data_IF_067162735954
#
_entry.id   IF_067162735954
#
_cell.length_a   1.000
_cell.length_b   1.000
_cell.length_c   1.000
_cell.angle_alpha   90.00
_cell.angle_beta   90.00
_cell.angle_gamma   90.00
#
_symmetry.space_group_name_H-M   'P 1'
#
loop_
_entity.id
_entity.type
_entity.pdbx_description
1 polymer ?
#
# COMPACT_ATOMS: atom_id res chain seq x y z
N UNK A 1 12.58 35.94 2.28
CA UNK A 1 12.83 34.97 3.18
C UNK A 1 11.82 34.14 3.26
N UNK A 2 12.68 32.74 2.40
CA UNK A 2 12.04 31.60 2.05
C UNK A 2 13.28 30.84 2.23
N UNK A 3 12.71 29.82 3.64
CA UNK A 3 14.09 28.70 3.38
C UNK A 3 15.02 28.42 2.62
N UNK A 4 16.11 28.25 2.36
CA UNK A 4 16.72 27.54 1.18
C UNK A 4 16.75 25.79 1.86
N UNK A 5 16.12 25.41 0.23
CA UNK A 5 15.96 23.87 0.10
C UNK A 5 17.54 23.57 0.35
N UNK A 6 17.96 22.92 0.77
CA UNK A 6 18.91 22.42 0.81
C UNK A 6 18.64 21.84 0.12
N UNK A 7 19.72 20.89 -1.20
CA UNK A 7 19.97 19.80 -1.78
C UNK A 7 20.23 18.78 -0.82
N UNK A 8 19.22 17.85 -0.93
CA UNK A 8 19.36 16.56 -0.69
C UNK A 8 21.01 15.93 -0.24
N UNK A 9 21.54 15.85 0.47
CA UNK A 9 23.29 15.56 0.73
C UNK A 9 23.54 14.38 -0.27
N UNK A 10 24.06 15.43 -1.32
CA UNK A 10 25.06 14.38 -2.23
C UNK A 10 25.86 13.53 -1.32
N UNK A 11 25.59 11.89 -1.61
CA UNK A 11 27.32 11.12 -1.13
C UNK A 11 28.23 11.53 -2.37
N UNK A 12 28.88 12.84 -1.92
CA UNK A 12 30.38 12.95 -2.55
C UNK A 12 31.07 11.78 -1.72
N UNK A 13 32.39 11.43 -2.30
CA UNK A 13 33.46 10.45 -2.25
C UNK A 13 34.58 11.39 -1.82
N UNK A 14 35.41 11.86 -0.62
CA UNK A 14 36.56 12.40 -0.65
C UNK A 14 36.70 12.81 0.67
N UNK A 15 37.25 12.43 1.74
CA UNK A 15 37.64 12.24 3.20
C UNK A 15 38.40 11.71 3.42
N UNK A 16 39.84 11.32 3.63
CA UNK A 16 40.57 10.49 4.08
C UNK A 16 40.24 10.00 5.98
N UNK A 17 39.90 8.79 6.21
CA UNK A 17 40.40 8.40 7.03
C UNK A 17 39.22 7.45 7.78
N UNK A 18 38.87 6.06 7.40
CA UNK A 18 38.53 4.70 8.30
C UNK A 18 36.91 4.69 8.68
N UNK A 19 36.01 4.23 7.41
CA UNK A 19 35.06 3.39 8.20
C UNK A 19 33.91 3.78 8.81
N UNK A 20 33.21 4.32 8.28
CA UNK A 20 31.84 3.35 7.75
C UNK A 20 31.11 4.17 6.39
N UNK A 21 31.28 2.87 5.68
CA UNK A 21 30.57 3.22 4.47
C UNK A 21 29.02 3.52 4.84
N UNK A 22 28.35 4.54 3.88
CA UNK A 22 26.58 3.98 4.13
C UNK A 22 25.87 3.22 3.98
N UNK A 23 26.08 2.02 5.11
CA UNK A 23 25.55 0.92 4.49
C UNK A 23 24.54 0.72 6.16
N UNK A 24 23.30 1.35 5.12
CA UNK A 24 22.31 0.61 5.71
C UNK A 24 21.27 0.59 4.32
N UNK A 25 21.21 -0.05 3.31
CA UNK A 25 21.03 -0.96 3.05
C UNK A 25 19.74 -1.68 4.56
N UNK A 26 19.09 -0.78 5.07
CA UNK A 26 17.64 -1.05 5.67
C UNK A 26 17.14 -1.50 4.63
N UNK A 27 17.46 -3.25 4.25
CA UNK A 27 16.66 -4.49 3.58
C UNK A 27 15.24 -4.17 3.62
N UNK A 28 14.95 -3.11 2.91
CA UNK A 28 13.67 -3.17 2.14
C UNK A 28 13.27 -4.66 1.82
N UNK A 29 12.17 -5.48 2.55
CA UNK A 29 12.29 -7.00 2.10
C UNK A 29 11.42 -6.99 0.67
N UNK A 30 12.21 -8.08 0.77
CA UNK A 30 11.84 -8.27 -0.69
C UNK A 30 12.47 -7.41 -2.61
N UNK A 31 11.76 -7.08 -3.14
CA UNK A 31 12.08 -6.43 -4.47
C UNK A 31 12.02 -4.68 -4.50
N UNK A 32 11.29 -4.73 -3.17
CA UNK A 32 10.75 -3.25 -2.59
C UNK A 32 12.43 -2.18 -2.29
N UNK A 33 11.84 -0.84 -2.83
CA UNK A 33 13.45 0.30 -3.03
C UNK A 33 12.79 1.17 -2.12
N UNK A 34 14.14 1.51 -1.14
CA UNK A 34 13.90 2.90 0.12
C UNK A 34 14.14 4.26 -0.84
N UNK A 35 12.96 4.90 -0.34
CA UNK A 35 12.82 5.85 -1.10
C UNK A 35 12.42 7.20 -0.07
N UNK A 36 12.98 8.01 0.21
CA UNK A 36 12.51 9.69 1.00
C UNK A 36 11.39 10.14 0.76
N UNK A 37 10.66 9.92 -0.33
CA UNK A 37 9.56 10.41 -0.82
C UNK A 37 8.57 9.73 -2.03
N UNK A 38 8.38 8.72 -0.79
CA UNK A 38 6.64 7.72 -1.51
C UNK A 38 5.48 7.90 -1.55
N UNK A 39 4.76 7.69 -1.99
CA UNK A 39 3.22 8.02 -2.22
C UNK A 39 2.25 7.08 -0.73
N UNK A 40 1.69 8.40 0.16
CA UNK A 40 0.97 7.71 1.84
C UNK A 40 -0.02 6.88 0.69
N UNK A 41 -0.18 7.03 -0.10
CA UNK A 41 -0.80 6.02 -0.63
C UNK A 41 -0.59 4.77 -1.95
N UNK A 42 0.19 3.98 -1.67
CA UNK A 42 1.03 3.69 -2.53
C UNK A 42 -0.08 2.36 -3.54
N UNK A 43 0.13 2.19 -4.32
CA UNK A 43 -0.65 1.56 -5.09
C UNK A 43 -0.79 0.00 -5.00
N UNK A 44 -1.87 -0.34 -5.38
CA UNK A 44 -2.22 -2.48 -4.70
C UNK A 44 -2.78 -2.87 -5.74
N UNK A 45 -2.40 -4.17 -5.96
CA UNK A 45 -3.28 -4.86 -7.37
C UNK A 45 -5.12 -4.70 -6.89
N UNK A 46 -5.27 -4.30 -6.09
CA UNK A 46 -6.76 -4.48 -5.06
C UNK A 46 -7.10 -2.82 -5.47
N UNK A 47 -6.26 -1.71 -5.90
CA UNK A 47 -6.71 -0.60 -6.08
C UNK A 47 -6.42 0.40 -7.45
N UNK A 48 -5.73 -1.09 -8.25
CA UNK A 48 -5.56 -0.35 -9.15
C UNK A 48 -6.77 0.30 -10.41
N UNK A 49 -7.87 -0.11 -9.97
CA UNK A 49 -9.04 0.35 -10.65
C UNK A 49 -10.05 1.19 -10.28
N UNK A 50 -9.51 1.22 -8.92
CA UNK A 50 -10.34 2.40 -8.01
C UNK A 50 -9.88 3.75 -7.92
N UNK A 51 -10.74 5.14 -8.15
CA UNK A 51 -10.52 5.89 -8.32
C UNK A 51 -10.40 6.55 -6.87
N UNK A 52 -9.12 6.82 -6.18
CA UNK A 52 -8.57 6.91 -4.54
C UNK A 52 -8.00 8.21 -4.24
N UNK A 53 -8.58 9.32 -4.01
CA UNK A 53 -8.19 10.12 -3.77
C UNK A 53 -7.74 10.29 -2.44
N UNK A 54 -5.81 10.53 -3.25
CA UNK A 54 -4.46 10.36 -2.25
C UNK A 54 -4.20 11.84 -2.15
N UNK A 55 -3.78 12.34 -0.83
CA UNK A 55 -2.86 13.56 -0.27
C UNK A 55 -1.48 13.08 -0.97
N UNK A 56 -1.55 14.67 -1.91
CA UNK A 56 0.10 14.55 -2.17
C UNK A 56 1.29 14.05 -1.51
N UNK A 57 1.32 13.39 -0.10
CA UNK A 57 2.27 13.70 0.64
C UNK A 57 3.36 13.01 0.18
N UNK A 58 4.65 13.38 0.48
CA UNK A 58 5.95 12.23 0.40
C UNK A 58 5.98 11.74 2.26
N UNK A 59 5.81 10.25 1.85
CA UNK A 59 6.53 9.79 3.18
C UNK A 59 7.94 9.04 2.57
N UNK A 60 8.84 8.62 3.81
CA UNK A 60 10.15 8.00 3.80
C UNK A 60 9.61 6.71 4.17
N UNK A 61 10.29 5.64 3.41
CA UNK A 61 9.87 4.43 3.05
C UNK A 61 10.27 3.47 2.49
N UNK A 62 10.09 2.03 2.38
CA UNK A 62 10.02 0.84 1.83
C UNK A 62 9.01 0.85 0.47
N UNK A 63 8.84 1.09 -0.91
CA UNK A 63 7.74 1.04 -2.02
C UNK A 63 8.54 0.12 -3.06
N UNK A 64 7.09 -0.44 -3.76
CA UNK A 64 7.45 -1.14 -4.81
C UNK A 64 8.24 -0.09 -6.00
N UNK A 65 9.06 -0.26 -6.54
CA UNK A 65 10.15 0.10 -7.80
C UNK A 65 8.56 0.80 -8.81
N UNK A 66 8.96 1.99 -9.53
CA UNK A 66 8.13 2.05 -10.62
C UNK A 66 7.78 1.42 -11.71
N UNK A 67 6.91 1.60 -11.48
CA UNK A 67 5.78 0.45 -12.89
C UNK A 67 5.48 -0.91 -12.33
N UNK A 68 5.35 -0.87 -10.54
CA UNK A 68 4.94 -2.25 -10.40
C UNK A 68 4.06 -1.82 -8.60
N UNK A 69 3.23 -2.67 -8.52
CA UNK A 69 2.04 -2.78 -7.52
C UNK A 69 2.73 -3.69 -6.90
N UNK A 70 1.71 -3.26 -5.33
CA UNK A 70 2.00 -4.16 -4.28
C UNK A 70 0.73 -5.62 -4.36
N UNK A 71 1.19 -6.61 -4.52
CA UNK A 71 -0.45 -7.46 -3.95
C UNK A 71 -0.54 -7.20 -2.65
N UNK A 72 -1.79 -7.13 -2.49
CA UNK A 72 -2.28 -6.62 -0.69
C UNK A 72 -1.50 -8.23 0.36
N UNK A 73 -2.38 -9.12 -0.27
CA UNK A 73 -2.45 -10.52 0.35
C UNK A 73 -1.03 -10.90 0.84
N UNK A 74 -0.02 -10.57 -0.07
CA UNK A 74 1.31 -10.99 0.20
C UNK A 74 2.82 -10.26 0.09
N UNK A 75 2.95 -8.90 -0.05
CA UNK A 75 3.30 -7.87 -0.23
C UNK A 75 4.42 -7.66 -1.00
N UNK A 76 4.19 -8.73 -2.24
CA UNK A 76 5.10 -9.05 -3.23
C UNK A 76 4.66 -7.69 -4.26
N UNK A 77 6.00 -7.15 -5.07
CA UNK A 77 5.61 -6.44 -6.16
C UNK A 77 5.94 -6.74 -7.39
N UNK A 78 4.58 -6.43 -8.33
CA UNK A 78 4.47 -6.75 -9.63
C UNK A 78 4.11 -6.19 -10.84
N UNK A 79 4.19 -6.52 -11.82
CA UNK A 79 3.48 -5.37 -12.96
C UNK A 79 2.05 -5.75 -12.75
N UNK A 80 1.58 -4.36 -12.77
CA UNK A 80 -0.22 -4.12 -12.82
C UNK A 80 -0.93 -5.20 -13.88
N UNK A 81 -0.09 -5.73 -14.81
CA UNK A 81 -0.89 -6.97 -15.48
C UNK A 81 -0.16 -8.34 -14.73
N UNK A 82 0.27 -8.61 -14.09
CA UNK A 82 0.55 -9.63 -13.20
C UNK A 82 -0.06 -9.87 -11.98
N UNK A 83 -1.29 -8.89 -11.71
CA UNK A 83 -1.94 -9.03 -10.98
C UNK A 83 -3.08 -9.54 -10.79
N UNK A 84 -2.94 -10.86 -9.67
CA UNK A 84 -3.88 -11.76 -9.66
C UNK A 84 -5.31 -11.26 -9.61
N UNK A 85 -6.36 -12.36 -10.75
CA UNK A 85 -7.31 -12.39 -10.77
C UNK A 85 -8.16 -12.13 -9.51
N UNK A 86 -8.47 -11.36 -9.02
CA UNK A 86 -9.01 -11.36 -7.74
C UNK A 86 -10.18 -12.52 -8.12
N UNK A 87 -10.97 -13.28 -7.63
CA UNK A 87 -12.11 -14.02 -7.73
C UNK A 87 -13.14 -13.29 -7.47
N UNK A 88 -14.20 -12.91 -8.02
CA UNK A 88 -15.68 -12.53 -7.45
C UNK A 88 -15.96 -13.34 -6.98
N UNK A 89 -15.73 -13.36 -5.35
CA UNK A 89 -16.66 -14.07 -4.89
C UNK A 89 -18.01 -14.03 -5.30
N UNK A 90 -18.55 -14.69 -6.43
CA UNK A 90 -19.81 -14.88 -7.11
C UNK A 90 -20.44 -15.44 -5.68
N UNK A 91 -21.72 -14.27 -5.20
CA UNK A 91 -22.26 -14.36 -4.36
C UNK A 91 -23.08 -15.41 -4.14
N UNK A 92 -22.49 -16.90 -3.70
CA UNK A 92 -23.43 -18.07 -3.97
C UNK A 92 -24.10 -18.42 -3.00
N UNK A 93 -25.30 -19.15 -3.32
CA UNK A 93 -26.41 -19.50 -2.67
C UNK A 93 -27.23 -18.33 -2.23
N UNK A 94 -27.92 -17.94 -2.84
CA UNK A 94 -28.78 -16.90 -2.91
C UNK A 94 -28.54 -15.23 -1.82
N UNK A 95 -27.20 -14.72 -1.85
CA UNK A 95 -26.79 -14.36 -1.66
C UNK A 95 -26.61 -13.40 -2.27
N UNK A 96 -27.18 -11.93 -2.06
CA UNK A 96 -26.81 -10.37 -2.85
C UNK A 96 -25.80 -9.42 -1.97
N UNK A 97 -24.81 -9.09 -3.13
CA UNK A 97 -24.21 -8.10 -2.48
C UNK A 97 -24.53 -6.69 -2.30
N UNK A 98 -24.22 -5.93 -1.01
CA UNK A 98 -25.10 -4.68 -0.42
C UNK A 98 -23.15 -4.20 -0.21
N UNK A 99 -23.21 -2.52 -0.88
CA UNK A 99 -22.30 -1.58 -0.13
C UNK A 99 -22.34 -0.98 0.92
N UNK A 100 -23.38 -1.27 1.23
CA UNK A 100 -23.65 -1.11 2.96
C UNK A 100 -24.60 -1.75 3.77
N UNK A 101 -24.22 -3.02 4.40
CA UNK A 101 -24.75 -3.75 5.22
C UNK A 101 -25.24 -3.40 6.67
N UNK A 102 -25.51 -3.95 7.37
CA UNK A 102 -25.76 -4.07 8.63
C UNK A 102 -24.89 -4.55 9.49
N UNK A 103 -24.20 -4.01 10.74
CA UNK A 103 -23.20 -5.14 10.97
C UNK A 103 -23.73 -6.07 11.52
N UNK A 104 -24.94 -6.05 12.47
CA UNK A 104 -26.25 -7.19 13.01
C UNK A 104 -26.83 -7.56 11.46
N UNK A 105 -26.84 -8.24 10.17
CA UNK A 105 -27.74 -8.56 9.68
C UNK A 105 -28.40 -9.71 10.38
N UNK A 106 -29.69 -10.27 10.38
CA UNK A 106 -31.07 -10.08 10.57
C UNK A 106 -30.88 -12.05 10.38
N UNK A 107 -30.85 -12.97 11.38
CA UNK A 107 -30.49 -14.52 10.48
C UNK A 107 -32.05 -15.32 10.88
N UNK A 108 -32.05 -16.04 10.34
CA UNK A 108 -33.38 -17.36 10.17
C UNK A 108 -33.39 -17.11 12.36
N UNK A 109 -32.93 -17.45 13.33
CA UNK A 109 -32.99 -17.87 14.29
C UNK A 109 -33.03 -16.23 15.04
N UNK A 110 -33.03 -14.98 14.03
CA UNK A 110 -32.90 -13.78 15.13
C UNK A 110 -34.04 -12.80 14.62
N UNK A 111 -35.05 -13.52 13.78
CA UNK A 111 -36.11 -12.74 13.03
C UNK A 111 -37.14 -12.23 13.77
N UNK A 112 -37.01 -12.64 15.05
CA UNK A 112 -37.90 -12.16 15.74
C UNK A 112 -37.80 -11.05 17.12
N UNK A 113 -36.05 -11.07 17.10
CA UNK A 113 -35.68 -10.55 18.47
C UNK A 113 -34.91 -9.12 18.04
N UNK A 114 -35.40 -8.25 18.91
CA UNK A 114 -35.01 -6.60 18.58
C UNK A 114 -33.41 -7.38 18.97
N UNK A 115 -32.48 -7.13 18.59
CA UNK A 115 -31.03 -7.30 18.65
C UNK A 115 -30.49 -5.76 18.33
N UNK A 116 -30.23 -5.01 19.32
CA UNK A 116 -29.37 -3.80 18.86
C UNK A 116 -28.03 -4.08 18.45
N UNK A 117 -28.29 -3.58 17.16
CA UNK A 117 -26.60 -2.92 16.69
C UNK A 117 -26.10 -2.09 17.79
#
# INVERSE_FOLDING_TARGET
>A
SGPTLEPAEVCEPLGLLASRPCEDDSNCEGDKVFTDCGSACPSTCETLDDEIFCIQLCVEGCFCPQGTVEIGSTGKCVAPEDCPEIPIEDCTGGKEFNDCGSACPTTCDTVNEIIPC
#
